data_IF_304159663600
#
_entry.id   IF_304159663600
#
_cell.length_a   1.000
_cell.length_b   1.000
_cell.length_c   1.000
_cell.angle_alpha   90.00
_cell.angle_beta   90.00
_cell.angle_gamma   90.00
#
_symmetry.space_group_name_H-M   'P 1'
#
loop_
_entity.id
_entity.type
_entity.pdbx_description
1 polymer ?
#
# COMPACT_ATOMS: atom_id res chain seq x y z
N UNK A 1 -22.48 -0.29 -5.65
CA UNK A 1 -22.19 -1.58 -4.32
C UNK A 1 -22.25 -0.47 -3.31
N UNK A 2 -23.38 -1.21 -2.24
CA UNK A 2 -22.71 -0.92 -0.70
C UNK A 2 -21.10 -1.32 -0.51
N UNK A 3 -20.50 -0.93 -0.61
CA UNK A 3 -18.90 -1.48 0.67
C UNK A 3 -19.37 -2.33 2.21
N UNK A 4 -19.74 -3.11 1.98
CA UNK A 4 -19.17 -4.02 3.11
C UNK A 4 -18.70 -3.53 4.32
N UNK A 5 -19.28 -3.28 5.35
CA UNK A 5 -18.19 -3.51 6.54
C UNK A 5 -17.42 -4.65 7.20
N UNK A 6 -16.42 -4.73 7.16
CA UNK A 6 -15.78 -5.76 7.64
C UNK A 6 -15.80 -6.36 8.87
N UNK A 7 -16.76 -7.15 9.22
CA UNK A 7 -17.16 -7.59 11.15
C UNK A 7 -15.87 -7.25 11.34
N UNK A 8 -15.41 -6.89 12.58
CA UNK A 8 -14.30 -7.65 13.21
C UNK A 8 -14.80 -8.82 13.88
N UNK A 9 -13.68 -9.51 14.19
CA UNK A 9 -14.30 -11.27 14.35
C UNK A 9 -15.15 -11.00 15.62
N UNK A 10 -15.88 -11.50 15.60
CA UNK A 10 -16.41 -11.86 16.66
C UNK A 10 -16.02 -13.51 17.67
N UNK A 11 -15.62 -13.18 18.49
CA UNK A 11 -14.96 -14.35 19.15
C UNK A 11 -15.22 -15.54 19.43
N UNK A 12 -16.97 -15.72 19.10
CA UNK A 12 -17.71 -16.50 19.67
C UNK A 12 -18.08 -18.16 18.69
N UNK A 13 -17.47 -18.32 17.48
CA UNK A 13 -17.01 -19.31 17.11
C UNK A 13 -16.59 -20.33 16.57
N UNK A 14 -15.18 -19.63 16.62
CA UNK A 14 -14.06 -20.46 16.02
C UNK A 14 -12.55 -20.10 16.38
N UNK A 15 -11.97 -20.64 17.15
CA UNK A 15 -11.27 -20.98 18.23
C UNK A 15 -9.69 -20.61 17.09
N UNK A 16 -9.82 -20.99 15.89
CA UNK A 16 -7.96 -20.94 15.05
C UNK A 16 -8.49 -18.68 14.86
N UNK A 17 -9.81 -18.25 14.70
CA UNK A 17 -9.91 -16.79 14.23
C UNK A 17 -9.03 -16.08 15.58
N UNK A 18 -9.70 -16.09 16.53
CA UNK A 18 -9.17 -15.43 17.92
C UNK A 18 -7.19 -15.02 17.97
N UNK A 19 -7.21 -16.20 17.62
CA UNK A 19 -5.65 -16.00 17.38
C UNK A 19 -4.61 -15.67 16.38
N UNK A 20 -5.53 -14.80 15.76
CA UNK A 20 -4.92 -14.42 14.50
C UNK A 20 -4.67 -12.68 14.48
N UNK A 21 -5.76 -12.43 15.73
CA UNK A 21 -5.88 -10.54 16.01
C UNK A 21 -4.74 -10.18 17.24
N UNK A 22 -4.06 -9.31 15.94
CA UNK A 22 -2.88 -8.16 16.52
C UNK A 22 -3.50 -6.63 16.69
N UNK A 23 -3.36 -6.02 17.88
CA UNK A 23 -3.96 -4.55 18.42
C UNK A 23 -3.76 -4.20 16.94
N UNK A 24 -2.70 -4.45 16.28
CA UNK A 24 -2.18 -3.23 15.25
C UNK A 24 -3.81 -3.36 13.64
N UNK A 25 -3.71 -5.05 14.12
CA UNK A 25 -4.90 -5.70 13.12
C UNK A 25 -6.23 -5.29 13.64
N UNK A 26 -6.97 -5.28 14.70
CA UNK A 26 -8.02 -4.58 15.26
C UNK A 26 -8.15 -3.51 14.57
N UNK A 27 -7.42 -2.58 15.12
CA UNK A 27 -7.27 -1.08 15.32
C UNK A 27 -7.30 -0.84 13.55
N UNK A 28 -6.79 -1.34 12.43
CA UNK A 28 -6.95 -1.67 11.06
C UNK A 28 -8.45 -2.19 10.83
N UNK A 29 -9.08 -2.69 11.33
CA UNK A 29 -10.37 -3.17 10.88
C UNK A 29 -11.76 -2.01 11.41
N UNK A 30 -11.41 -1.62 12.92
CA UNK A 30 -12.19 -0.55 13.36
C UNK A 30 -12.06 0.79 12.60
N UNK A 31 -10.89 1.02 12.42
CA UNK A 31 -10.68 2.69 11.71
C UNK A 31 -11.25 2.36 10.18
N UNK A 32 -11.03 1.05 9.66
CA UNK A 32 -11.59 0.74 8.18
C UNK A 32 -13.06 1.19 8.18
N UNK A 33 -14.08 0.30 9.01
CA UNK A 33 -15.46 0.15 9.35
C UNK A 33 -15.84 1.86 9.35
N UNK A 34 -15.04 2.75 10.56
CA UNK A 34 -15.05 3.97 10.34
C UNK A 34 -14.90 4.92 8.95
N UNK A 35 -13.84 4.31 8.17
CA UNK A 35 -13.53 5.22 6.77
C UNK A 35 -14.70 4.66 5.68
N UNK A 36 -15.24 4.04 6.05
CA UNK A 36 -16.02 3.07 4.63
C UNK A 36 -17.28 3.90 5.41
N UNK A 37 -17.96 4.13 6.26
CA UNK A 37 -19.41 5.15 6.60
C UNK A 37 -19.26 6.75 5.79
N UNK A 38 -18.31 7.24 5.91
CA UNK A 38 -17.46 8.22 4.86
C UNK A 38 -17.30 8.35 3.93
N UNK A 39 -16.84 7.00 2.83
CA UNK A 39 -16.62 7.05 2.13
C UNK A 39 -17.95 6.68 1.07
N UNK A 40 -18.94 5.82 1.86
CA UNK A 40 -20.38 5.48 0.95
C UNK A 40 -20.90 6.82 0.44
N UNK A 41 -21.30 7.78 2.09
CA UNK A 41 -21.66 8.98 1.54
C UNK A 41 -20.91 9.92 0.66
N UNK A 42 -19.84 9.96 0.81
CA UNK A 42 -19.17 10.58 -0.86
C UNK A 42 -19.17 10.10 -1.84
N UNK A 43 -19.18 8.75 -1.89
CA UNK A 43 -19.83 8.03 -3.21
C UNK A 43 -21.14 8.47 -3.70
N UNK A 44 -21.73 8.86 -2.77
CA UNK A 44 -23.72 9.46 -3.15
C UNK A 44 -23.34 10.59 -3.33
N UNK A 45 -22.80 11.48 -3.45
CA UNK A 45 -22.12 12.84 -3.34
C UNK A 45 -21.36 12.60 -4.90
N UNK A 46 -20.65 12.17 -5.44
CA UNK A 46 -19.79 12.29 -6.45
C UNK A 46 -21.03 11.23 -7.50
N UNK A 47 -21.66 10.37 -7.23
CA UNK A 47 -22.49 9.96 -8.36
C UNK A 47 -23.91 9.95 -8.60
N UNK A 48 -24.66 10.95 -7.64
CA UNK A 48 -25.78 11.65 -8.02
C UNK A 48 -26.28 13.07 -7.62
N UNK A 49 -24.90 13.97 -7.22
CA UNK A 49 -25.39 15.08 -7.40
C UNK A 49 -24.27 16.08 -7.65
N UNK A 50 -25.52 16.67 -8.93
CA UNK A 50 -25.05 17.95 -9.69
C UNK A 50 -24.50 18.62 -8.77
N UNK A 51 -22.89 19.01 -9.30
CA UNK A 51 -21.94 20.68 -9.03
C UNK A 51 -22.45 20.92 -9.62
N UNK A 52 -22.03 22.41 -8.57
CA UNK A 52 -21.98 24.04 -9.27
C UNK A 52 -20.93 24.80 -8.52
N UNK A 53 -19.80 24.80 -9.53
CA UNK A 53 -18.57 25.47 -9.18
C UNK A 53 -18.71 26.83 -9.10
N UNK A 54 -17.71 27.55 -8.47
CA UNK A 54 -17.90 29.23 -8.09
C UNK A 54 -16.31 29.02 -9.19
N UNK A 55 -16.53 30.77 -9.54
CA UNK A 55 -15.22 31.13 -10.13
C UNK A 55 -13.92 30.31 -9.83
N UNK A 56 -13.75 30.33 -8.30
CA UNK A 56 -12.79 30.32 -7.64
C UNK A 56 -12.27 28.69 -7.81
N UNK A 57 -13.22 27.60 -7.71
CA UNK A 57 -12.90 26.37 -7.83
C UNK A 57 -13.07 26.09 -8.55
N UNK A 58 -13.58 27.01 -10.11
CA UNK A 58 -13.09 26.20 -11.23
C UNK A 58 -11.47 26.48 -11.87
N UNK A 59 -11.07 27.61 -10.94
CA UNK A 59 -9.84 28.40 -11.24
C UNK A 59 -8.81 27.52 -10.72
N UNK A 60 -8.96 26.90 -9.41
CA UNK A 60 -8.31 26.13 -8.97
C UNK A 60 -8.10 25.02 -9.22
N UNK A 61 -8.91 24.09 -9.46
CA UNK A 61 -9.24 23.06 -10.46
C UNK A 61 -8.53 22.87 -12.05
N UNK A 62 -8.88 24.09 -12.67
CA UNK A 62 -7.93 24.30 -14.19
C UNK A 62 -6.37 24.18 -13.80
N UNK A 63 -6.08 25.06 -12.48
CA UNK A 63 -4.36 25.40 -12.28
C UNK A 63 -4.03 23.55 -12.04
N UNK A 64 -4.86 23.30 -11.30
CA UNK A 64 -4.28 21.80 -11.01
C UNK A 64 -4.40 21.01 -12.19
N UNK A 65 -5.16 20.98 -12.91
CA UNK A 65 -4.95 20.33 -14.54
C UNK A 65 -3.43 20.77 -15.29
N UNK A 66 -3.88 22.15 -14.90
CA UNK A 66 -2.47 22.62 -15.74
C UNK A 66 -0.99 22.00 -15.45
N UNK A 67 -0.90 22.39 -14.15
CA UNK A 67 -0.04 21.83 -13.13
C UNK A 67 0.29 19.99 -13.63
N UNK A 68 -0.45 19.12 -13.49
CA UNK A 68 -0.36 17.95 -13.64
C UNK A 68 -0.08 17.58 -15.42
N UNK A 69 -0.46 18.09 -15.98
CA UNK A 69 -0.15 18.47 -17.51
C UNK A 69 1.29 18.77 -17.43
N UNK A 70 1.50 20.03 -17.34
CA UNK A 70 2.87 20.36 -16.72
C UNK A 70 4.26 19.58 -16.47
N UNK A 71 3.38 18.87 -15.60
CA UNK A 71 4.89 17.87 -15.23
C UNK A 71 5.11 16.43 -15.85
N UNK A 72 4.60 16.59 -17.02
CA UNK A 72 4.41 15.78 -18.21
C UNK A 72 5.63 16.16 -19.49
N UNK A 73 5.40 17.81 -18.89
CA UNK A 73 6.27 18.71 -20.31
C UNK A 73 7.67 18.54 -19.84
N UNK A 74 7.89 17.88 -18.97
CA UNK A 74 9.24 18.35 -18.02
C UNK A 74 10.56 17.79 -18.54
N UNK A 75 10.57 17.11 -20.23
CA UNK A 75 11.86 17.01 -20.69
C UNK A 75 12.96 18.00 -20.72
N UNK A 76 12.43 19.15 -19.77
CA UNK A 76 13.49 20.15 -19.52
C UNK A 76 14.42 20.26 -18.34
N UNK A 77 13.57 19.28 -17.56
CA UNK A 77 13.99 18.66 -16.34
C UNK A 77 13.98 17.14 -15.58
N UNK A 78 15.61 17.09 -15.37
CA UNK A 78 15.70 15.11 -15.12
C UNK A 78 15.11 15.25 -13.57
N UNK A 79 13.97 14.45 -13.81
CA UNK A 79 13.19 13.43 -12.68
C UNK A 79 13.92 12.44 -12.68
N UNK A 80 14.20 12.28 -11.72
CA UNK A 80 14.52 11.10 -10.44
C UNK A 80 13.45 9.81 -10.57
N UNK A 81 13.50 9.01 -11.55
CA UNK A 81 12.91 7.62 -10.69
C UNK A 81 13.00 6.76 -9.37
N UNK A 82 11.77 7.02 -8.57
CA UNK A 82 12.34 6.63 -7.33
C UNK A 82 11.57 5.00 -7.45
N UNK A 83 12.30 4.31 -6.44
CA UNK A 83 11.67 2.67 -6.28
C UNK A 83 10.56 2.86 -5.94
N UNK A 84 9.52 2.45 -6.03
CA UNK A 84 8.29 2.04 -6.17
C UNK A 84 7.73 1.08 -4.88
N UNK A 85 7.32 1.34 -4.01
CA UNK A 85 6.89 -0.45 -2.99
C UNK A 85 6.00 -1.30 -3.29
N UNK A 86 5.20 -1.45 -4.73
CA UNK A 86 4.49 -1.94 -5.15
C UNK A 86 4.17 -2.10 -6.67
N UNK A 87 3.89 -3.24 -7.21
CA UNK A 87 3.95 -3.65 -8.50
C UNK A 87 3.02 -2.52 -9.16
N UNK A 88 1.95 -2.26 -8.27
CA UNK A 88 1.02 -2.03 -9.23
C UNK A 88 1.17 -0.27 -9.06
N UNK A 89 2.37 -0.08 -8.92
CA UNK A 89 2.87 1.83 -8.97
C UNK A 89 3.88 1.52 -10.77
N UNK A 90 3.41 2.27 -11.66
CA UNK A 90 4.27 2.08 -12.73
C UNK A 90 5.37 2.88 -13.02
N UNK A 91 4.96 4.23 -12.36
CA UNK A 91 6.03 4.96 -12.10
C UNK A 91 5.83 5.84 -10.82
N UNK A 92 6.84 6.49 -10.55
CA UNK A 92 7.01 7.45 -9.61
C UNK A 92 8.33 8.21 -9.66
N UNK A 93 7.68 9.51 -10.29
CA UNK A 93 9.06 10.67 -10.35
C UNK A 93 9.16 11.99 -9.69
N UNK A 94 10.21 12.65 -9.62
CA UNK A 94 10.07 13.50 -8.92
C UNK A 94 11.43 14.40 -8.62
N UNK A 95 11.24 15.84 -8.68
CA UNK A 95 12.30 16.89 -9.17
C UNK A 95 12.22 17.43 -7.14
N UNK A 96 13.28 18.25 -7.04
CA UNK A 96 13.72 18.98 -6.38
C UNK A 96 14.22 20.49 -6.44
N UNK A 97 13.34 21.53 -7.13
CA UNK A 97 13.74 22.98 -6.54
C UNK A 97 14.79 23.04 -5.84
N UNK A 98 15.43 22.95 -5.03
CA UNK A 98 16.24 23.48 -4.11
C UNK A 98 16.59 25.36 -3.96
N UNK A 99 16.02 25.74 -5.07
CA UNK A 99 16.38 27.35 -5.17
C UNK A 99 15.12 27.92 -4.40
N UNK A 100 13.75 27.22 -4.72
CA UNK A 100 12.73 27.79 -4.38
C UNK A 100 11.71 26.80 -3.43
N UNK A 101 12.85 25.73 -3.11
CA UNK A 101 11.91 24.76 -2.48
C UNK A 101 10.72 23.95 -2.31
N UNK A 102 10.40 24.00 -3.86
CA UNK A 102 9.71 23.16 -4.38
C UNK A 102 9.84 21.68 -5.02
N UNK A 103 9.31 20.73 -4.05
CA UNK A 103 9.39 19.59 -4.53
C UNK A 103 7.89 19.21 -5.53
N UNK A 104 8.13 18.76 -6.71
CA UNK A 104 7.31 17.99 -7.56
C UNK A 104 7.91 16.10 -7.76
N UNK A 105 6.41 15.41 -7.32
CA UNK A 105 6.36 14.40 -7.71
C UNK A 105 4.94 13.87 -8.49
N UNK A 106 5.37 13.37 -9.17
CA UNK A 106 4.04 12.67 -10.18
C UNK A 106 4.44 10.71 -10.61
N UNK A 107 3.07 10.40 -9.97
CA UNK A 107 3.40 8.62 -9.92
C UNK A 107 1.86 8.59 -10.67
N UNK A 108 1.89 7.04 -11.29
CA UNK A 108 0.76 6.72 -12.08
C UNK A 108 0.79 5.37 -11.21
N UNK A 109 -0.63 4.29 -10.53
CA UNK A 109 -0.61 3.33 -10.12
C UNK A 109 -2.29 2.74 -10.32
N UNK A 110 -2.41 1.95 -10.83
CA UNK A 110 -3.81 0.65 -10.64
C UNK A 110 -4.27 0.56 -8.97
N UNK A 111 -5.64 0.48 -8.84
CA UNK A 111 -6.13 0.00 -7.97
C UNK A 111 -6.95 -0.64 -8.31
N UNK A 112 -7.72 -2.08 -7.65
CA UNK A 112 -8.85 -2.77 -7.72
C UNK A 112 -10.11 -2.35 -6.84
N UNK A 113 -10.88 -1.19 -7.63
CA UNK A 113 -12.02 -0.64 -7.50
C UNK A 113 -12.83 0.25 -8.33
N UNK A 114 -14.31 0.72 -8.37
CA UNK A 114 -14.66 1.81 -8.91
C UNK A 114 -13.86 3.16 -8.74
N UNK A 115 -13.72 3.68 -9.33
CA UNK A 115 -13.95 5.31 -10.02
C UNK A 115 -13.86 5.90 -8.82
N UNK A 116 -15.30 5.96 -8.38
CA UNK A 116 -16.16 6.83 -7.37
C UNK A 116 -15.34 6.30 -6.17
N UNK A 117 -15.42 5.03 -5.55
CA UNK A 117 -14.60 4.71 -4.39
C UNK A 117 -13.54 4.75 -4.00
N UNK A 118 -12.71 4.90 -5.15
CA UNK A 118 -11.44 5.11 -4.97
C UNK A 118 -11.05 7.23 -5.23
N UNK A 119 -11.94 7.91 -5.42
CA UNK A 119 -12.26 8.85 -5.25
C UNK A 119 -12.25 9.35 -4.05
N UNK A 120 -13.74 8.54 -3.35
CA UNK A 120 -14.10 9.15 -2.49
C UNK A 120 -12.94 8.66 -1.07
N UNK A 121 -12.35 7.94 -1.37
CA UNK A 121 -10.80 7.20 -0.62
C UNK A 121 -9.94 8.38 -0.56
N UNK A 122 -9.51 9.04 -1.95
CA UNK A 122 -8.63 9.49 -2.18
C UNK A 122 -8.81 11.26 -1.17
N UNK A 123 -10.11 11.33 -1.42
CA UNK A 123 -10.64 13.05 -1.25
C UNK A 123 -10.70 12.70 0.41
N UNK A 124 -10.58 11.63 1.44
CA UNK A 124 -10.87 11.73 2.86
C UNK A 124 -9.22 12.02 3.21
N UNK A 125 -8.92 12.66 3.26
CA UNK A 125 -7.79 13.62 4.16
C UNK A 125 -7.54 12.45 5.73
N UNK A 126 -8.76 12.42 6.10
CA UNK A 126 -8.70 12.03 7.57
C UNK A 126 -8.88 10.46 7.41
N UNK A 127 -8.37 9.63 6.16
CA UNK A 127 -8.20 8.03 6.13
C UNK A 127 -7.75 7.41 7.57
N UNK A 128 -8.57 6.93 8.72
CA UNK A 128 -7.79 6.35 9.87
C UNK A 128 -7.27 5.33 9.51
N UNK A 129 -7.68 4.03 8.79
CA UNK A 129 -7.52 2.80 8.56
C UNK A 129 -6.09 2.58 7.41
N UNK A 130 -5.04 2.49 8.21
CA UNK A 130 -3.62 2.88 8.00
C UNK A 130 -3.06 1.13 8.43
N UNK A 131 -2.23 0.55 6.92
CA UNK A 131 -2.02 -0.72 6.97
C UNK A 131 -0.58 -1.14 7.54
N UNK A 132 -0.36 -1.79 8.69
CA UNK A 132 0.46 -1.66 9.08
C UNK A 132 1.69 -2.59 8.62
N UNK A 133 1.50 -2.60 7.31
CA UNK A 133 3.13 -3.12 6.66
C UNK A 133 3.56 -2.24 6.17
N UNK A 134 3.20 -0.57 6.30
CA UNK A 134 3.73 0.52 5.98
C UNK A 134 4.13 1.27 6.99
N UNK A 135 3.63 0.88 8.52
CA UNK A 135 4.37 1.22 9.82
C UNK A 135 3.47 2.69 9.84
N UNK A 136 3.87 3.29 11.08
CA UNK A 136 3.33 5.22 11.35
C UNK A 136 4.52 5.64 10.73
N UNK A 137 3.89 7.46 10.07
CA UNK A 137 5.16 7.88 9.65
C UNK A 137 5.71 8.39 10.75
N UNK A 138 6.94 8.68 10.94
CA UNK A 138 8.06 9.33 11.70
C UNK A 138 7.96 10.54 11.66
N UNK A 139 7.14 11.15 10.17
CA UNK A 139 6.79 12.34 10.35
C UNK A 139 5.45 13.26 10.67
N UNK A 140 4.57 11.74 10.83
CA UNK A 140 3.42 12.41 10.92
C UNK A 140 2.93 12.39 12.20
N UNK A 141 3.74 12.79 13.42
CA UNK A 141 2.73 13.36 14.49
C UNK A 141 2.22 14.04 14.30
N UNK A 142 0.93 14.44 14.04
CA UNK A 142 0.36 15.36 13.39
C UNK A 142 -0.14 15.86 15.43
N UNK A 143 0.15 17.18 15.27
CA UNK A 143 -0.52 17.31 16.32
C UNK A 143 -2.15 18.20 16.62
N UNK A 144 -2.66 18.14 15.51
CA UNK A 144 -3.72 18.40 14.69
C UNK A 144 -4.18 17.58 13.30
N UNK A 145 -5.41 17.39 13.61
CA UNK A 145 -5.93 17.56 11.96
C UNK A 145 -7.55 17.85 11.98
N UNK A 146 -8.12 18.96 11.49
CA UNK A 146 -9.39 19.06 11.70
C UNK A 146 -10.03 19.59 10.40
N UNK A 147 -11.25 18.87 9.84
CA UNK A 147 -12.10 19.84 9.03
C UNK A 147 -12.57 21.14 9.84
N UNK A 148 -11.84 21.91 8.86
CA UNK A 148 -12.39 23.41 9.66
C UNK A 148 -13.60 23.92 8.95
N UNK A 149 -13.86 23.72 7.93
CA UNK A 149 -15.28 24.18 7.24
C UNK A 149 -15.82 22.88 6.01
N UNK A 150 -16.92 22.99 5.90
CA UNK A 150 -17.60 22.05 4.66
C UNK A 150 -18.51 23.02 3.90
N UNK A 151 -17.61 23.65 2.96
CA UNK A 151 -18.38 24.84 2.29
C UNK A 151 -19.02 24.33 1.37
N UNK A 152 -19.08 23.40 0.75
CA UNK A 152 -20.40 22.81 0.02
C UNK A 152 -19.87 21.21 -0.21
N UNK A 153 -21.05 20.56 -0.65
CA UNK A 153 -20.79 18.87 -1.28
C UNK A 153 -19.54 18.45 -1.88
N UNK A 154 -18.80 19.29 -2.51
CA UNK A 154 -17.95 19.11 -3.15
C UNK A 154 -16.47 19.68 -3.05
N UNK A 155 -16.71 20.50 -1.72
CA UNK A 155 -15.79 20.85 -1.14
C UNK A 155 -15.52 21.20 0.28
N UNK A 156 -14.09 21.19 1.13
CA UNK A 156 -14.19 21.01 2.31
C UNK A 156 -12.91 21.79 2.74
N UNK A 157 -12.75 22.35 3.47
CA UNK A 157 -11.16 23.23 4.35
C UNK A 157 -10.97 22.39 4.87
N UNK A 158 -9.16 21.48 4.76
CA UNK A 158 -8.21 21.09 6.09
C UNK A 158 -7.58 21.80 6.80
N UNK A 159 -6.95 21.88 7.87
CA UNK A 159 -5.73 22.24 8.34
C UNK A 159 -5.03 21.23 8.78
N UNK A 160 -3.54 21.34 8.99
CA UNK A 160 -2.72 19.61 9.44
C UNK A 160 -1.42 20.34 9.73
N UNK A 161 -1.35 19.66 10.89
CA UNK A 161 0.18 20.75 11.62
C UNK A 161 1.34 19.16 11.68
N UNK A 162 2.34 19.50 10.87
CA UNK A 162 3.26 18.44 10.37
C UNK A 162 4.51 18.60 11.34
N UNK A 163 4.83 18.09 12.30
CA UNK A 163 5.74 17.44 13.06
C UNK A 163 7.46 17.34 12.43
N UNK A 164 8.25 17.80 12.21
CA UNK A 164 9.56 18.00 11.47
C UNK A 164 10.21 17.40 12.27
N UNK A 165 11.27 16.90 12.06
CA UNK A 165 12.65 16.42 13.20
C UNK A 165 13.38 17.70 13.12
N UNK A 166 13.80 18.02 14.63
CA UNK A 166 14.47 19.10 15.11
C UNK A 166 16.22 19.00 14.73
N UNK A 167 16.75 19.76 14.14
CA UNK A 167 16.02 21.90 14.72
C UNK A 167 14.92 22.41 13.58
N UNK A 168 14.68 21.27 12.73
CA UNK A 168 13.63 22.38 11.62
C UNK A 168 12.37 22.49 12.70
N UNK A 169 11.71 23.87 11.95
CA UNK A 169 9.96 24.65 12.57
C UNK A 169 9.26 23.16 12.33
N UNK A 170 7.96 23.26 12.91
CA UNK A 170 7.04 22.49 12.44
C UNK A 170 6.20 23.39 11.35
N UNK A 171 5.77 22.24 10.10
CA UNK A 171 4.66 22.90 9.33
C UNK A 171 3.60 22.84 9.28
N UNK A 172 2.43 23.98 9.00
CA UNK A 172 0.80 23.44 8.76
C UNK A 172 0.61 23.64 7.58
N UNK A 173 -0.48 22.98 7.10
CA UNK A 173 -1.13 23.06 6.08
C UNK A 173 -2.66 23.44 5.90
N UNK A 174 -3.16 24.07 4.99
CA UNK A 174 -4.44 24.59 5.09
C UNK A 174 -4.92 24.10 3.24
N UNK A 175 -5.59 23.36 3.35
CA UNK A 175 -5.99 22.98 2.19
C UNK A 175 -7.46 23.18 1.60
N UNK A 176 -7.52 23.27 0.44
CA UNK A 176 -9.41 23.69 -0.21
C UNK A 176 -9.38 21.90 -0.91
N UNK A 177 -10.21 20.74 -0.33
CA UNK A 177 -10.09 19.67 -0.77
C UNK A 177 -11.55 20.04 -2.23
N UNK A 178 -11.15 19.74 -3.04
CA UNK A 178 -12.03 19.89 -3.77
C UNK A 178 -12.34 18.56 -4.74
N UNK A 179 -13.58 18.29 -5.55
CA UNK A 179 -13.42 17.39 -6.51
C UNK A 179 -14.56 17.47 -7.52
N UNK A 180 -14.16 17.15 -9.05
CA UNK A 180 -15.11 17.41 -9.98
C UNK A 180 -14.86 16.22 -10.63
N UNK A 181 -16.21 15.71 -11.20
CA UNK A 181 -16.56 14.60 -12.62
C UNK A 181 -15.98 15.42 -13.78
N UNK A 182 -14.92 14.61 -13.91
CA UNK A 182 -14.24 15.34 -15.64
C UNK A 182 -15.37 14.35 -16.50
N UNK A 183 -16.00 13.14 -16.63
CA UNK A 183 -16.80 12.60 -16.91
C UNK A 183 -17.32 11.46 -16.29
N UNK A 184 -17.98 9.95 -17.65
CA UNK A 184 -18.85 8.99 -16.95
C UNK A 184 -18.03 8.36 -16.25
N UNK A 185 -16.54 7.75 -16.94
CA UNK A 185 -15.60 7.35 -16.00
C UNK A 185 -14.46 7.93 -15.47
N UNK A 186 -14.78 9.66 -15.08
CA UNK A 186 -13.05 10.23 -14.73
C UNK A 186 -13.63 11.27 -13.26
N UNK A 187 -13.13 10.88 -12.28
CA UNK A 187 -13.17 11.97 -11.38
C UNK A 187 -11.75 12.84 -11.01
N UNK A 188 -11.47 13.75 -10.76
CA UNK A 188 -10.39 14.50 -10.55
C UNK A 188 -10.78 15.05 -8.78
N UNK A 189 -9.66 14.76 -7.85
CA UNK A 189 -9.64 15.31 -6.88
C UNK A 189 -7.96 16.39 -6.33
N UNK A 190 -8.79 17.51 -6.02
CA UNK A 190 -7.55 18.45 -6.00
C UNK A 190 -7.57 18.94 -4.29
N UNK A 191 -6.05 18.63 -3.71
CA UNK A 191 -6.30 19.54 -2.49
C UNK A 191 -5.51 21.32 -3.18
N UNK A 192 -6.26 22.11 -2.76
CA UNK A 192 -6.22 22.91 -3.31
C UNK A 192 -5.07 24.25 -1.88
N UNK A 193 -3.48 24.45 -2.47
CA UNK A 193 -3.24 25.13 -0.78
C UNK A 193 -3.88 26.48 -0.54
N UNK A 194 -4.38 27.23 0.39
CA UNK A 194 -4.86 28.52 1.10
C UNK A 194 -3.85 28.64 1.71
N UNK A 195 -3.41 29.98 1.45
CA UNK A 195 -2.44 31.06 1.88
C UNK A 195 -2.88 31.06 3.25
N UNK A 196 -4.51 31.87 4.14
CA UNK A 196 -4.94 31.80 4.80
C UNK A 196 -6.52 31.12 4.98
N UNK A 197 -7.21 30.92 6.30
CA UNK A 197 -8.34 30.95 6.23
C UNK A 197 -9.09 31.44 7.73
N UNK A 198 -10.39 32.24 8.30
CA UNK A 198 -10.22 32.75 8.89
C UNK A 198 -11.02 32.07 10.34
N UNK A 199 -10.86 30.68 10.43
CA UNK A 199 -10.91 29.96 11.10
C UNK A 199 -9.79 29.10 11.60
N UNK A 200 -8.25 29.28 10.56
CA UNK A 200 -7.36 29.21 11.22
C UNK A 200 -6.48 30.26 11.30
N UNK A 201 -6.09 30.31 12.72
CA UNK A 201 -5.82 31.43 13.34
C UNK A 201 -3.64 31.32 12.21
N UNK A 202 -3.58 32.45 12.72
CA UNK A 202 -1.70 32.59 11.52
C UNK A 202 -0.96 32.85 13.05
N UNK A 203 -0.35 31.09 13.26
CA UNK A 203 0.67 31.35 14.00
C UNK A 203 1.66 31.73 13.14
N UNK A 204 2.50 32.74 14.59
CA UNK A 204 3.59 33.46 13.78
C UNK A 204 4.68 32.59 14.11
N UNK A 205 5.83 33.17 12.94
CA UNK A 205 6.62 32.36 12.39
C UNK A 205 7.77 32.18 12.92
N UNK A 206 7.58 31.86 14.70
CA UNK A 206 8.59 31.38 15.05
C UNK A 206 8.37 29.56 15.61
N UNK A 207 6.96 29.66 15.32
CA UNK A 207 6.36 28.27 16.03
C UNK A 207 6.26 27.31 14.94
N UNK A 208 5.75 27.81 14.11
CA UNK A 208 4.79 27.19 13.02
C UNK A 208 5.54 27.50 11.26
N UNK A 209 5.83 27.23 10.22
CA UNK A 209 5.89 27.44 8.63
C UNK A 209 4.74 27.26 7.86
N UNK A 210 3.89 27.87 7.46
CA UNK A 210 2.77 27.61 6.35
C UNK A 210 3.20 27.23 5.17
N UNK A 211 3.42 25.86 4.91
CA UNK A 211 3.77 25.31 3.99
C UNK A 211 2.42 24.98 2.88
N UNK A 212 2.85 25.27 1.37
CA UNK A 212 2.12 25.13 0.65
C UNK A 212 2.08 23.76 -0.25
N UNK A 213 0.81 23.21 -0.30
CA UNK A 213 1.15 21.84 -0.56
C UNK A 213 -0.22 21.25 -1.92
N UNK A 214 0.20 21.41 -2.93
CA UNK A 214 -1.16 20.61 -3.96
C UNK A 214 -1.03 19.38 -4.37
N UNK A 215 -2.08 18.69 -3.70
CA UNK A 215 -2.24 17.37 -4.16
C UNK A 215 -3.25 16.64 -5.48
N UNK A 216 -2.93 16.01 -6.32
CA UNK A 216 -4.14 16.24 -7.43
C UNK A 216 -4.02 14.71 -7.93
N UNK A 217 -4.97 14.49 -8.54
CA UNK A 217 -5.90 12.68 -7.99
C UNK A 217 -6.74 12.54 -9.29
N UNK A 218 -6.09 12.30 -10.67
CA UNK A 218 -7.00 12.34 -12.01
C UNK A 218 -6.81 10.75 -11.86
N UNK A 219 -8.35 10.50 -11.82
CA UNK A 219 -8.61 8.83 -11.23
C UNK A 219 -9.53 8.17 -12.59
N UNK A 220 -9.24 7.71 -12.77
CA UNK A 220 -10.22 6.84 -14.43
C UNK A 220 -10.24 5.55 -14.13
N UNK A 221 -11.84 5.24 -14.45
CA UNK A 221 -12.21 3.72 -14.57
C UNK A 221 -10.96 3.11 -15.66
N UNK A 222 -10.82 2.21 -15.65
CA UNK A 222 -9.70 0.84 -17.05
C UNK A 222 -11.25 -0.15 -17.30
N UNK A 223 -11.54 -0.37 -16.45
CA UNK A 223 -12.37 -1.68 -16.47
C UNK A 223 -13.79 -1.66 -15.29
N UNK A 224 -14.49 -2.79 -15.24
CA UNK A 224 -15.32 -2.48 -14.25
C UNK A 224 -15.01 -3.12 -13.05
N UNK A 225 -13.48 -3.14 -12.43
CA UNK A 225 -13.25 -2.91 -11.48
C UNK A 225 -12.00 -2.82 -11.19
N UNK A 226 -11.07 -1.62 -12.48
CA UNK A 226 -9.82 -1.45 -12.21
C UNK A 226 -9.70 -0.09 -12.44
N UNK A 227 -9.43 0.49 -11.72
CA UNK A 227 -9.23 2.13 -12.04
C UNK A 227 -7.41 2.64 -11.72
N UNK A 228 -7.25 3.49 -13.03
CA UNK A 228 -5.99 3.93 -12.90
C UNK A 228 -5.94 5.53 -12.18
N UNK A 229 -5.03 5.70 -10.78
CA UNK A 229 -4.85 7.13 -10.46
C UNK A 229 -3.35 7.64 -10.80
N UNK A 230 -3.60 8.35 -11.54
CA UNK A 230 -2.86 9.34 -11.94
C UNK A 230 -2.01 10.66 -10.94
N UNK A 231 -1.29 11.11 -9.89
CA UNK A 231 -1.01 11.83 -8.63
C UNK A 231 -0.32 12.77 -9.42
N UNK A 232 -0.28 13.94 -8.83
CA UNK A 232 0.64 15.25 -9.09
C UNK A 232 0.57 15.65 -8.09
N UNK A 233 1.62 16.11 -7.51
CA UNK A 233 1.95 16.84 -6.13
C UNK A 233 3.22 17.83 -6.28
N UNK A 234 2.76 19.13 -5.86
CA UNK A 234 3.55 20.10 -6.14
C UNK A 234 3.71 20.82 -4.25
N UNK A 235 4.72 20.47 -4.04
CA UNK A 235 5.01 21.01 -2.03
C UNK A 235 6.13 21.96 -2.41
N UNK A 236 5.73 23.14 -1.44
CA UNK A 236 6.67 24.09 -0.85
C UNK A 236 6.08 24.00 0.34
N UNK A 237 7.43 23.61 1.87
CA UNK A 237 7.28 23.19 2.77
C UNK A 237 7.96 24.90 3.66
N UNK A 238 8.18 25.95 2.45
CA UNK A 238 8.51 27.71 3.34
C UNK A 238 9.92 26.76 4.13
N UNK A 239 11.22 28.16 3.95
CA UNK A 239 11.89 27.88 4.77
C UNK A 239 13.26 27.36 4.02
N UNK A 240 14.48 27.18 4.33
CA UNK A 240 15.58 26.08 4.12
C UNK A 240 15.15 24.64 4.26
N UNK A 241 14.88 23.81 3.36
CA UNK A 241 14.58 22.21 3.56
C UNK A 241 16.22 21.05 3.39
N UNK A 242 17.17 20.67 4.13
CA UNK A 242 18.42 20.24 3.26
C UNK A 242 17.96 18.74 2.74
N UNK A 243 18.70 18.90 1.82
CA UNK A 243 18.17 17.84 0.22
C UNK A 243 18.06 16.41 1.40
N UNK A 244 18.66 16.39 2.43
CA UNK A 244 18.86 15.05 2.88
C UNK A 244 17.29 14.55 3.22
N UNK A 245 17.05 15.83 4.11
CA UNK A 245 15.62 15.73 4.50
C UNK A 245 14.61 15.64 3.65
N UNK A 246 14.74 15.78 2.34
CA UNK A 246 13.69 15.77 1.27
C UNK A 246 13.91 14.66 0.75
N UNK A 247 15.18 13.74 0.28
CA UNK A 247 15.34 12.11 -0.15
C UNK A 247 15.11 11.74 0.83
N UNK A 248 15.59 11.35 2.41
CA UNK A 248 14.98 10.37 3.20
C UNK A 248 13.91 9.95 3.68
N UNK A 249 13.58 11.75 3.77
CA UNK A 249 12.69 11.54 4.50
C UNK A 249 10.80 11.75 4.09
N UNK A 250 10.88 12.61 3.25
CA UNK A 250 9.61 13.69 2.36
C UNK A 250 9.37 12.80 1.22
N UNK A 251 10.11 12.26 0.12
CA UNK A 251 9.73 11.25 -0.81
C UNK A 251 9.33 9.88 -0.39
N UNK A 252 10.19 9.24 0.08
CA UNK A 252 9.72 8.02 1.03
C UNK A 252 8.38 7.92 1.66
N UNK A 253 7.84 8.95 2.28
CA UNK A 253 6.65 9.30 2.54
C UNK A 253 5.67 9.10 1.81
N UNK A 254 5.83 9.94 0.39
CA UNK A 254 4.59 9.49 -0.69
C UNK A 254 4.72 8.62 -1.17
N UNK A 255 5.46 7.92 -1.81
CA UNK A 255 5.74 6.56 -2.20
C UNK A 255 4.94 5.45 -1.03
N UNK A 256 4.73 5.73 0.48
CA UNK A 256 4.25 5.46 1.36
C UNK A 256 2.57 5.46 1.38
N UNK A 257 2.61 6.72 1.23
CA UNK A 257 0.62 6.88 1.23
C UNK A 257 0.26 6.14 -0.22
N UNK A 258 0.62 6.03 -0.72
CA UNK A 258 0.11 5.56 -2.01
C UNK A 258 -0.23 3.83 -2.07
N UNK A 259 0.92 3.74 -0.89
CA UNK A 259 1.13 2.02 -1.01
C UNK A 259 -0.05 1.69 0.10
N UNK A 260 -0.74 2.90 0.78
CA UNK A 260 -1.76 2.37 1.96
C UNK A 260 -3.12 2.63 1.30
N UNK A 261 -3.01 3.11 -0.15
CA UNK A 261 -3.96 3.39 -0.77
C UNK A 261 -4.75 2.03 -1.37
N UNK A 262 -3.26 1.93 -2.56
CA UNK A 262 -3.35 0.25 -2.95
C UNK A 262 -3.71 -1.10 -1.80
N UNK A 263 -2.91 -0.94 -0.84
CA UNK A 263 -3.43 -2.11 0.23
C UNK A 263 -5.01 -2.25 0.94
N UNK A 264 -5.24 -0.70 0.80
CA UNK A 264 -6.46 -0.41 1.33
C UNK A 264 -7.79 -1.60 0.59
N UNK A 265 -7.68 -0.96 -1.04
CA UNK A 265 -8.13 -1.66 -1.73
C UNK A 265 -7.57 -3.34 -2.17
N UNK A 266 -6.69 -3.70 -1.99
CA UNK A 266 -6.13 -4.80 -1.82
C UNK A 266 -6.84 -5.96 -1.62
N UNK A 267 -6.41 -5.35 0.23
CA UNK A 267 -7.31 -6.23 1.70
C UNK A 267 -8.43 -6.33 1.40
N UNK A 268 -9.27 -5.56 1.01
CA UNK A 268 -10.48 -5.67 0.64
C UNK A 268 -11.23 -6.46 -0.86
N UNK A 269 -10.72 -6.96 -1.59
CA UNK A 269 -11.05 -7.86 -2.19
C UNK A 269 -11.29 -9.03 -1.51
N UNK A 270 -12.76 -9.76 -2.11
CA UNK A 270 -13.37 -10.96 -1.50
C UNK A 270 -12.78 -11.90 -2.20
N UNK A 271 -12.72 -13.37 -2.32
CA UNK A 271 -12.04 -14.82 -2.45
C UNK A 271 -12.59 -14.76 -3.47
N UNK A 272 -14.02 -14.78 -3.95
CA UNK A 272 -14.50 -14.88 -5.33
C UNK A 272 -14.06 -14.10 -6.44
N UNK A 273 -13.35 -12.96 -5.81
CA UNK A 273 -13.44 -11.84 -7.06
C UNK A 273 -11.80 -11.59 -7.01
N UNK A 274 -11.54 -12.84 -6.58
CA UNK A 274 -9.49 -12.56 -6.23
C UNK A 274 -9.43 -12.99 -7.40
N UNK A 275 -8.80 -12.49 -8.43
CA UNK A 275 -8.23 -12.73 -10.13
C UNK A 275 -5.91 -12.79 -9.67
N UNK A 276 -6.11 -14.24 -10.74
CA UNK A 276 -4.60 -14.61 -10.91
C UNK A 276 -3.46 -13.18 -11.23
N UNK A 277 -4.08 -11.71 -11.70
CA UNK A 277 -3.17 -10.62 -11.62
C UNK A 277 -3.13 -9.84 -10.05
N UNK A 278 -3.84 -10.63 -9.27
CA UNK A 278 -4.20 -9.55 -7.85
C UNK A 278 -3.10 -10.87 -7.20
N UNK A 279 -2.55 -11.77 -7.59
CA UNK A 279 -2.12 -12.31 -6.84
C UNK A 279 -0.90 -12.07 -5.82
N UNK A 280 0.11 -11.64 -7.24
CA UNK A 280 1.22 -10.77 -7.33
C UNK A 280 1.24 -10.27 -5.93
N UNK A 281 0.14 -8.85 -6.19
CA UNK A 281 0.21 -8.00 -5.60
C UNK A 281 0.36 -8.01 -3.83
N UNK A 282 -1.11 -9.41 -3.80
CA UNK A 282 -1.42 -10.37 -2.41
C UNK A 282 0.17 -10.70 -1.70
N UNK A 283 0.77 -11.21 -2.89
CA UNK A 283 2.58 -11.68 -2.32
C UNK A 283 3.13 -10.88 -1.47
N UNK A 284 2.97 -9.21 -2.53
CA UNK A 284 3.99 -8.34 -1.90
C UNK A 284 3.51 -7.59 -0.87
N UNK A 285 2.24 -7.67 -0.59
CA UNK A 285 1.49 -7.23 0.69
C UNK A 285 2.00 -8.15 1.50
N UNK A 286 1.65 -9.13 1.59
CA UNK A 286 2.63 -10.07 2.57
C UNK A 286 3.94 -9.98 3.15
N UNK A 287 4.52 -9.56 2.00
CA UNK A 287 5.87 -9.67 2.32
C UNK A 287 6.46 -8.87 3.28
N UNK A 288 5.91 -7.38 2.40
CA UNK A 288 5.46 -6.08 3.23
C UNK A 288 5.25 -6.28 4.81
N UNK A 289 3.91 -6.92 4.86
CA UNK A 289 3.70 -7.09 6.71
C UNK A 289 4.65 -8.11 7.25
N UNK A 290 5.28 -9.43 6.84
CA UNK A 290 5.95 -9.79 7.58
C UNK A 290 7.22 -8.95 7.68
N UNK A 291 8.12 -8.27 6.59
CA UNK A 291 9.23 -7.43 6.88
C UNK A 291 8.94 -6.07 7.67
N UNK A 292 7.67 -5.51 7.75
CA UNK A 292 7.82 -4.65 9.12
C UNK A 292 7.15 -5.17 10.62
N UNK A 293 6.44 -6.54 10.42
CA UNK A 293 6.25 -7.17 11.76
C UNK A 293 7.83 -7.15 12.24
N UNK A 294 8.75 -8.33 11.57
CA UNK A 294 9.93 -7.95 12.06
C UNK A 294 10.80 -6.89 12.67
N UNK A 295 10.82 -5.54 12.17
CA UNK A 295 11.04 -4.39 12.57
C UNK A 295 10.79 -3.69 14.07
N UNK A 296 9.85 -4.45 14.42
CA UNK A 296 9.19 -4.15 15.62
C UNK A 296 9.99 -4.47 16.98
N UNK A 297 10.61 -5.69 16.59
CA UNK A 297 11.52 -6.08 18.24
C UNK A 297 13.32 -6.59 17.41
N UNK A 298 13.97 -6.52 18.46
CA UNK A 298 15.05 -7.01 18.25
C UNK A 298 14.89 -8.88 17.72
N UNK A 299 16.23 -8.88 17.31
CA UNK A 299 16.82 -10.06 16.22
C UNK A 299 16.30 -11.41 16.55
N UNK A 300 16.35 -11.28 17.97
CA UNK A 300 15.97 -12.89 18.80
C UNK A 300 14.08 -13.28 18.55
N UNK A 301 13.65 -11.60 18.61
CA UNK A 301 11.55 -12.15 17.80
C UNK A 301 11.82 -12.19 17.00
N UNK A 302 12.35 -11.69 15.52
CA UNK A 302 12.15 -12.37 14.04
C UNK A 302 11.90 -13.78 13.81
N UNK A 303 11.67 -14.32 14.08
CA UNK A 303 10.71 -15.43 14.34
C UNK A 303 9.80 -15.33 14.23
N UNK A 304 9.08 -15.20 15.80
CA UNK A 304 7.90 -14.70 16.29
C UNK A 304 6.84 -13.82 15.66
N UNK A 305 8.21 -12.47 15.40
CA UNK A 305 7.06 -11.43 14.21
C UNK A 305 7.12 -11.47 12.88
N UNK A 306 7.59 -12.43 12.69
CA UNK A 306 7.11 -13.16 11.09
C UNK A 306 6.36 -13.52 11.37
N UNK A 307 5.56 -14.52 11.93
CA UNK A 307 4.45 -14.84 11.99
C UNK A 307 3.04 -14.14 12.46
N UNK A 308 3.72 -13.31 13.56
CA UNK A 308 3.21 -12.24 13.65
C UNK A 308 2.39 -10.90 12.58
N UNK A 309 3.27 -10.64 11.61
CA UNK A 309 2.85 -10.11 9.94
C UNK A 309 2.21 -11.28 9.37
N UNK A 310 2.18 -12.47 9.01
CA UNK A 310 1.79 -13.21 8.26
C UNK A 310 0.39 -13.65 9.48
N UNK A 311 0.09 -13.72 9.94
CA UNK A 311 -1.33 -13.76 11.01
C UNK A 311 -2.08 -12.15 10.61
N UNK A 312 -1.49 -11.35 10.94
CA UNK A 312 -1.86 -9.78 10.97
C UNK A 312 -2.41 -9.75 8.63
N UNK A 313 -1.82 -10.30 8.15
CA UNK A 313 -1.84 -9.77 6.44
C UNK A 313 -3.61 -11.25 6.24
N UNK A 314 -2.96 -12.16 6.66
CA UNK A 314 -4.40 -13.20 6.97
C UNK A 314 -5.64 -12.56 7.59
N UNK A 315 -5.97 -11.88 8.82
CA UNK A 315 -6.52 -10.99 9.87
C UNK A 315 -7.00 -9.97 8.63
N UNK A 316 -6.08 -9.04 8.03
CA UNK A 316 -6.53 -7.96 7.44
C UNK A 316 -7.18 -8.15 6.04
N UNK A 317 -6.80 -8.71 5.37
CA UNK A 317 -7.33 -9.46 4.10
C UNK A 317 -8.91 -10.06 4.19
N UNK A 318 -9.28 -9.45 3.58
CA UNK A 318 -11.10 -10.20 3.34
C UNK A 318 -11.18 -11.75 2.67
N UNK A 319 -10.28 -11.95 1.66
CA UNK A 319 -10.30 -13.06 1.21
C UNK A 319 -9.19 -13.75 1.56
N UNK A 320 -8.43 -13.63 2.25
CA UNK A 320 -8.05 -14.58 3.27
C UNK A 320 -8.71 -14.94 4.53
N UNK A 321 -9.47 -14.19 4.90
CA UNK A 321 -10.17 -14.49 5.97
C UNK A 321 -11.41 -15.21 4.98
N UNK A 322 -11.92 -15.15 4.26
CA UNK A 322 -12.70 -16.63 3.72
C UNK A 322 -12.39 -17.69 3.23
N UNK A 323 -11.06 -17.88 2.70
CA UNK A 323 -10.17 -18.88 2.25
C UNK A 323 -9.88 -19.28 4.01
N UNK A 324 -9.38 -19.21 5.10
CA UNK A 324 -8.79 -19.69 6.02
C UNK A 324 -9.70 -20.83 6.68
N UNK A 325 -11.33 -20.47 6.94
CA UNK A 325 -12.22 -21.15 7.01
C UNK A 325 -12.06 -22.65 6.10
N UNK A 326 -11.93 -22.71 5.17
CA UNK A 326 -11.92 -23.52 3.56
C UNK A 326 -10.55 -24.36 3.80
N UNK A 327 -9.72 -23.66 4.16
CA UNK A 327 -8.37 -24.35 3.82
C UNK A 327 -7.41 -23.87 5.14
N UNK A 328 -7.94 -24.51 6.25
CA UNK A 328 -7.06 -24.12 7.38
C UNK A 328 -5.36 -24.08 7.59
N UNK A 329 -4.89 -24.94 7.09
CA UNK A 329 -3.61 -25.27 7.10
C UNK A 329 -2.39 -23.97 6.30
N UNK A 330 -3.68 -23.02 5.51
CA UNK A 330 -2.37 -22.25 4.78
C UNK A 330 -1.91 -21.64 6.01
N UNK A 331 -2.71 -21.00 6.95
CA UNK A 331 -1.59 -20.54 8.02
C UNK A 331 -0.51 -21.13 8.54
N UNK A 332 -0.41 -22.49 8.57
CA UNK A 332 0.75 -23.03 9.08
C UNK A 332 1.82 -23.33 8.00
N UNK A 333 1.58 -23.40 6.63
CA UNK A 333 2.15 -23.10 5.53
C UNK A 333 3.08 -21.40 5.25
N UNK A 334 2.32 -20.81 5.74
CA UNK A 334 2.62 -19.08 5.58
C UNK A 334 4.02 -18.83 6.87
N UNK A 335 3.59 -19.59 7.95
CA UNK A 335 4.10 -19.21 9.41
C UNK A 335 5.51 -20.21 8.82
N UNK A 336 5.52 -21.19 8.22
CA UNK A 336 6.88 -21.55 7.85
C UNK A 336 7.80 -21.19 6.95
N UNK A 337 7.31 -20.60 5.68
CA UNK A 337 7.41 -20.20 4.69
C UNK A 337 8.29 -18.62 5.47
N UNK A 338 7.53 -17.87 6.01
CA UNK A 338 7.79 -16.42 6.84
C UNK A 338 9.38 -16.67 7.29
N UNK A 339 9.71 -17.81 7.77
CA UNK A 339 10.95 -18.28 8.55
C UNK A 339 12.14 -18.28 7.81
N UNK A 340 11.96 -18.67 6.19
CA UNK A 340 12.73 -18.99 5.57
C UNK A 340 13.99 -19.50 5.39
N UNK A 341 13.94 -21.03 6.17
CA UNK A 341 14.83 -21.63 7.19
C UNK A 341 14.86 -23.30 5.86
N UNK A 342 15.75 -23.27 5.31
CA UNK A 342 15.76 -24.37 4.45
C UNK A 342 15.94 -25.55 5.04
N UNK A 343 15.53 -26.51 4.98
CA UNK A 343 15.19 -27.77 5.68
C UNK A 343 15.01 -28.83 4.23
N UNK A 344 15.33 -30.03 4.70
CA UNK A 344 14.86 -31.35 3.58
C UNK A 344 13.57 -31.49 4.33
N UNK A 345 12.33 -31.86 3.53
CA UNK A 345 11.30 -32.23 3.95
C UNK A 345 10.58 -33.36 2.64
N UNK A 346 10.07 -34.47 3.18
CA UNK A 346 9.62 -35.33 2.19
C UNK A 346 8.25 -34.17 1.18
N UNK A 347 8.67 -34.92 0.03
CA UNK A 347 7.20 -34.92 -0.90
C UNK A 347 5.79 -35.51 -0.26
N UNK A 348 4.72 -34.16 -0.46
CA UNK A 348 2.95 -34.36 0.11
C UNK A 348 2.43 -34.70 -1.03
N UNK A 349 1.80 -36.43 -0.88
CA UNK A 349 1.42 -36.48 -1.54
C UNK A 349 -0.19 -36.96 -1.60
N UNK A 350 -0.50 -35.99 0.09
CA UNK A 350 -2.07 -35.49 0.71
C UNK A 350 -2.97 -34.94 -0.75
N UNK A 351 -4.21 -35.52 -0.73
CA UNK A 351 -5.23 -34.66 -1.35
C UNK A 351 -5.74 -33.05 -0.33
N UNK A 352 -5.75 -32.46 -1.69
CA UNK A 352 -6.50 -31.06 -0.91
C UNK A 352 -7.37 -31.11 0.25
N UNK A 353 -7.91 -31.76 0.00
CA UNK A 353 -9.12 -32.26 0.87
C UNK A 353 -8.82 -32.77 2.73
N UNK A 354 -7.48 -33.12 2.40
CA UNK A 354 -7.07 -34.11 3.39
C UNK A 354 -5.86 -33.28 3.96
N UNK A 355 -5.50 -32.05 3.71
CA UNK A 355 -4.57 -30.99 4.35
C UNK A 355 -4.94 -31.03 5.35
N UNK A 356 -3.28 -31.06 6.34
CA UNK A 356 -3.39 -30.83 7.79
C UNK A 356 -2.22 -29.94 7.81
N UNK A 357 -2.02 -29.02 8.97
CA UNK A 357 -1.18 -28.21 9.45
C UNK A 357 0.19 -29.14 9.18
N UNK A 358 0.65 -30.08 9.53
CA UNK A 358 1.80 -31.20 9.19
C UNK A 358 2.48 -31.48 7.96
N UNK A 359 1.36 -31.36 6.99
CA UNK A 359 1.62 -31.21 5.71
C UNK A 359 2.13 -30.10 4.97
N UNK A 360 1.33 -28.82 5.12
CA UNK A 360 1.69 -27.76 4.90
C UNK A 360 2.91 -27.06 5.53
N UNK A 361 3.54 -27.53 6.60
CA UNK A 361 4.85 -27.38 6.95
C UNK A 361 5.67 -28.25 6.48
N UNK A 362 5.46 -29.12 5.68
CA UNK A 362 6.54 -29.92 4.73
C UNK A 362 6.36 -29.37 3.21
N UNK A 363 5.33 -28.70 3.04
CA UNK A 363 4.98 -28.32 1.77
C UNK A 363 6.07 -26.95 1.86
N UNK A 364 5.86 -25.96 2.74
CA UNK A 364 6.86 -24.91 2.77
C UNK A 364 8.14 -25.48 2.94
N UNK A 365 8.76 -26.39 3.47
CA UNK A 365 10.37 -26.75 3.83
C UNK A 365 11.02 -27.25 2.19
N UNK A 366 9.68 -27.60 1.62
CA UNK A 366 10.13 -28.54 0.59
C UNK A 366 10.37 -26.91 -0.70
N UNK A 367 9.46 -26.07 -0.50
CA UNK A 367 9.70 -25.04 -0.92
C UNK A 367 11.24 -24.24 -0.74
N UNK A 368 11.57 -24.42 -0.13
CA UNK A 368 12.69 -24.06 0.79
C UNK A 368 13.63 -24.24 -0.14
N UNK A 369 13.68 -25.68 -0.30
CA UNK A 369 14.83 -26.54 -1.06
C UNK A 369 15.11 -25.81 -2.59
N UNK A 370 13.49 -26.04 -2.97
CA UNK A 370 13.38 -25.57 -4.66
C UNK A 370 13.98 -24.19 -4.44
N UNK A 371 13.77 -23.63 -4.28
CA UNK A 371 14.34 -22.44 -4.62
C UNK A 371 15.68 -22.00 -4.43
N UNK A 372 16.54 -22.99 -3.47
CA UNK A 372 18.17 -22.64 -4.09
C UNK A 372 18.32 -23.34 -5.27
N UNK A 373 18.00 -24.50 -5.71
CA UNK A 373 18.33 -25.25 -7.15
C UNK A 373 17.58 -24.30 -8.18
N UNK A 374 17.01 -23.17 -8.11
CA UNK A 374 16.35 -22.70 -9.08
C UNK A 374 16.92 -21.08 -9.36
N UNK A 375 16.89 -20.81 -10.53
CA UNK A 375 17.74 -19.38 -10.85
C UNK A 375 16.38 -18.20 -10.74
N UNK A 376 15.49 -18.73 -11.02
CA UNK A 376 14.06 -17.88 -10.71
C UNK A 376 12.96 -18.40 -9.97
N UNK A 377 12.42 -17.34 -9.09
CA UNK A 377 11.45 -17.59 -8.43
C UNK A 377 10.35 -18.50 -9.10
N UNK A 378 10.06 -18.17 -10.32
CA UNK A 378 8.18 -18.83 -10.94
C UNK A 378 8.78 -20.11 -11.49
N UNK A 379 10.20 -20.50 -11.19
CA UNK A 379 10.42 -21.64 -12.03
C UNK A 379 10.65 -22.20 -10.88
N UNK A 380 11.12 -22.11 -9.87
CA UNK A 380 11.15 -22.89 -8.10
C UNK A 380 9.37 -22.90 -7.93
N UNK A 381 8.82 -22.32 -8.30
CA UNK A 381 7.15 -22.62 -8.09
C UNK A 381 6.37 -23.24 -8.73
N UNK A 382 6.69 -23.20 -9.69
CA UNK A 382 6.20 -24.17 -11.07
C UNK A 382 6.67 -25.54 -10.73
N UNK A 383 8.00 -25.56 -10.33
CA UNK A 383 8.43 -26.86 -9.49
C UNK A 383 7.91 -27.80 -8.06
N UNK A 384 7.76 -27.00 -7.23
CA UNK A 384 6.90 -26.63 -5.84
C UNK A 384 5.78 -27.65 -6.24
N UNK A 385 5.09 -26.60 -7.41
CA UNK A 385 3.41 -27.48 -7.90
C UNK A 385 3.50 -28.89 -8.41
N UNK A 386 4.49 -28.80 -9.35
CA UNK A 386 4.47 -29.91 -9.68
C UNK A 386 4.83 -31.21 -8.90
N UNK A 387 5.42 -31.20 -8.21
CA UNK A 387 6.02 -32.34 -7.40
C UNK A 387 4.76 -32.63 -5.84
N UNK A 388 3.48 -31.59 -5.74
CA UNK A 388 2.72 -31.72 -4.94
C UNK A 388 1.10 -31.93 -5.02
N UNK A 389 0.66 -32.71 -5.02
CA UNK A 389 -0.74 -33.19 -6.22
C UNK A 389 -1.32 -31.84 -5.30
N UNK A 390 -1.51 -31.30 -3.91
CA UNK A 390 -2.36 -30.31 -2.96
C UNK A 390 -2.34 -28.88 -3.70
N UNK A 391 -1.66 -29.19 -4.29
CA UNK A 391 -1.19 -27.68 -4.91
C UNK A 391 -1.57 -27.81 -5.90
N UNK A 392 -1.09 -28.51 -7.29
CA UNK A 392 -1.56 -28.92 -8.21
C UNK A 392 -3.52 -28.14 -8.28
N UNK A 393 -4.15 -29.05 -7.18
CA UNK A 393 -5.38 -29.17 -6.76
C UNK A 393 -5.89 -27.57 -6.50
N UNK A 394 -5.12 -26.83 -5.09
CA UNK A 394 -5.30 -25.71 -4.80
C UNK A 394 -4.89 -24.55 -6.26
N UNK A 395 -4.28 -24.34 -6.90
CA UNK A 395 -3.91 -23.62 -8.11
C UNK A 395 -5.31 -23.93 -8.85
N UNK A 396 -5.78 -24.60 -9.62
CA UNK A 396 -6.90 -25.01 -10.13
C UNK A 396 -8.38 -24.43 -9.96
N UNK A 397 -8.27 -24.69 -8.08
CA UNK A 397 -9.40 -23.35 -7.47
C UNK A 397 -9.16 -22.69 -7.44
N UNK A 398 -7.62 -21.95 -7.06
CA UNK A 398 -7.15 -20.43 -6.98
C UNK A 398 -6.50 -20.10 -7.99
N UNK A 399 -6.71 -18.97 -8.73
CA UNK A 399 -5.64 -18.77 -9.47
C UNK A 399 -4.86 -17.96 -9.65
N UNK A 400 -4.97 -17.47 -8.58
CA UNK A 400 -4.08 -16.52 -7.94
C UNK A 400 -2.49 -16.59 -7.03
N UNK A 401 -3.22 -18.03 -6.38
CA UNK A 401 -2.30 -18.75 -6.11
C UNK A 401 -0.41 -18.73 -6.46
N UNK A 402 -0.05 -19.06 -8.00
CA UNK A 402 1.05 -19.02 -8.47
C UNK A 402 1.52 -17.99 -8.23
N UNK A 403 0.95 -16.73 -9.21
CA UNK A 403 1.51 -15.42 -8.94
C UNK A 403 2.12 -14.81 -7.24
N UNK A 404 0.91 -15.24 -6.32
CA UNK A 404 0.94 -14.74 -4.80
C UNK A 404 2.64 -15.67 -4.42
N UNK A 405 2.92 -16.90 -4.60
CA UNK A 405 4.44 -17.61 -4.12
C UNK A 405 5.05 -16.97 -4.74
N UNK A 406 5.61 -16.64 -6.26
CA UNK A 406 6.20 -16.63 -7.19
C UNK A 406 6.81 -15.15 -6.25
N UNK A 407 6.13 -14.09 -5.89
CA UNK A 407 6.87 -13.20 -5.22
C UNK A 407 7.52 -13.63 -3.61
N UNK A 408 6.54 -14.63 -2.97
CA UNK A 408 6.84 -14.81 -1.65
C UNK A 408 8.48 -15.38 -1.69
N UNK A 409 8.44 -16.45 -3.01
CA UNK A 409 9.95 -17.20 -3.31
C UNK A 409 10.69 -16.06 -3.47
N UNK A 410 10.20 -15.20 -4.77
CA UNK A 410 11.45 -13.96 -5.08
C UNK A 410 11.83 -13.32 -4.04
N UNK A 411 11.18 -12.79 -2.83
CA UNK A 411 11.52 -12.64 -1.52
C UNK A 411 12.42 -13.63 -0.51
N UNK A 412 12.10 -14.59 -0.54
CA UNK A 412 12.74 -15.59 0.10
C UNK A 412 14.26 -15.67 -0.37
N UNK A 413 14.39 -16.04 -1.90
CA UNK A 413 15.46 -15.87 -2.65
C UNK A 413 16.43 -14.35 -2.30
N UNK A 414 15.93 -13.53 -2.57
CA UNK A 414 16.82 -12.04 -1.98
C UNK A 414 16.68 -11.90 -0.58
N UNK A 415 16.84 -13.00 0.20
CA UNK A 415 16.54 -12.42 1.54
C UNK A 415 17.72 -13.51 1.89
N UNK A 416 17.65 -14.88 1.64
CA UNK A 416 18.25 -16.12 2.08
C UNK A 416 19.71 -15.69 1.70
N UNK A 417 20.69 -15.70 3.17
CA UNK A 417 22.21 -15.74 3.12
C UNK A 417 23.38 -16.71 2.05
N UNK A 418 22.23 -17.35 1.30
CA UNK A 418 22.81 -18.62 0.11
C UNK A 418 22.97 -17.89 -0.85
N UNK A 419 21.78 -17.06 -1.28
CA UNK A 419 21.92 -16.06 -2.71
C UNK A 419 23.08 -15.54 -3.05
N UNK A 420 24.04 -14.67 -2.19
CA UNK A 420 25.03 -14.49 -2.03
C UNK A 420 26.19 -15.31 -1.86
N UNK A 421 26.26 -16.47 -1.17
CA UNK A 421 26.83 -17.89 -1.34
C UNK A 421 27.43 -17.96 -2.44
N UNK A 422 26.24 -18.69 -3.01
CA UNK A 422 26.25 -19.60 -4.46
C UNK A 422 26.60 -18.96 -5.68
N UNK A 423 26.22 -17.36 -5.86
CA UNK A 423 26.34 -16.55 -6.42
C UNK A 423 27.78 -16.03 -6.71
N UNK A 424 28.33 -15.89 -5.97
CA UNK A 424 29.44 -15.00 -5.59
C UNK A 424 30.68 -16.83 -5.86
N UNK A 425 30.34 -17.80 -5.61
CA UNK A 425 31.27 -18.91 -6.02
C UNK A 425 31.43 -19.50 -7.10
N UNK A 426 30.05 -18.87 -8.57
CA UNK A 426 30.57 -19.66 -9.75
C UNK A 426 31.33 -18.07 -10.60
N UNK A 427 31.34 -17.26 -10.06
CA UNK A 427 32.23 -16.24 -10.67
C UNK A 427 33.93 -16.42 -10.37
N UNK A 428 34.32 -17.32 -9.90
CA UNK A 428 35.87 -17.75 -8.91
C UNK A 428 36.39 -19.00 -9.67
N UNK A 429 35.75 -19.91 -10.90
CA UNK A 429 35.93 -20.53 -11.30
C UNK A 429 36.28 -21.14 -12.56
N UNK A 430 36.06 -20.22 -13.18
CA UNK A 430 36.01 -20.08 -14.93
C UNK A 430 37.49 -18.80 -15.20
N UNK A 431 38.58 -19.01 -14.46
CA UNK A 431 39.48 -17.53 -14.13
C UNK A 431 40.67 -18.06 -14.02
N UNK A 432 41.43 -19.62 -14.46
CA UNK A 432 42.67 -19.99 -14.74
C UNK A 432 42.91 -20.64 -16.15
N UNK A 433 43.59 -20.18 -16.66
CA UNK A 433 44.78 -20.98 -17.44
C UNK A 433 46.08 -20.35 -17.47
N UNK A 434 47.05 -21.67 -17.02
CA UNK A 434 48.30 -21.25 -16.84
C UNK A 434 49.20 -20.72 -17.81
#
# INVERSE_FOLDING_TARGET
>A
MKSSKISPMQSSTSTVLAVLSSPEANQFIQDQNKDIDFENDKIMMMDNIAQVYTEEEDAAIESALGKLSGMDMAGAIPFTNFSTTLSTTRYMKGFYNYKEGDIYVKSAFTIRGDHSQVAARLSNHYYKCRNPAFGKSASRKYESQTYVEIANDHSAINCDEYKFPSPLTNREIINNVLWKRLGEKSILVVFHPLTSHPLVENKDGGSMIRASVNFIFRITQLDDDTTEVESGVHINFGGNLPKAVVHRVLIPNFNRVYSHYQAYFANSIKLDNLRETDGKLMGELLVYQIKQAKKRGGWKKRAELGNVGVDEFLYISVAMRELLPLRPWLRALLHEISLNKVKVAPTVHTALSDMKDHDAINLAKGLSTIILSNTEAAAAVDHWIAQNAALEEFEKEYAWMRPFFAEVAQYNLNTSNFGLRLRGSRDLDDSMPG
#
